data_IF_223787727715
#
_entry.id   IF_223787727715
#
_cell.length_a   1.000
_cell.length_b   1.000
_cell.length_c   1.000
_cell.angle_alpha   90.00
_cell.angle_beta   90.00
_cell.angle_gamma   90.00
#
_symmetry.space_group_name_H-M   'P 1'
#
loop_
_entity.id
_entity.type
_entity.pdbx_description
1 polymer ?
#
# COMPACT_ATOMS: atom_id res chain seq x y z
N UNK A 1 -11.92 18.86 23.87
CA UNK A 1 -10.52 17.32 23.77
C UNK A 1 -11.21 16.39 24.08
N UNK A 2 -10.15 15.61 24.28
CA UNK A 2 -9.80 14.16 24.48
C UNK A 2 -9.19 13.98 26.12
N UNK A 3 -9.41 14.25 26.97
CA UNK A 3 -9.08 13.77 28.20
C UNK A 3 -8.07 12.27 28.56
N UNK A 4 -6.79 12.05 28.52
CA UNK A 4 -6.44 10.34 28.36
C UNK A 4 -5.06 10.52 28.98
N UNK A 5 -4.65 9.43 29.59
CA UNK A 5 -3.34 9.46 30.53
C UNK A 5 -2.38 8.65 30.22
N UNK A 6 -1.16 9.27 30.60
CA UNK A 6 0.16 8.45 29.58
C UNK A 6 0.78 7.91 30.66
N UNK A 7 1.37 6.64 30.94
CA UNK A 7 2.61 6.33 31.63
C UNK A 7 2.39 4.92 31.59
N UNK A 8 3.11 4.46 33.35
CA UNK A 8 2.90 2.62 32.93
C UNK A 8 1.84 1.85 33.16
N UNK A 9 0.94 2.61 33.71
CA UNK A 9 -0.28 2.28 34.48
C UNK A 9 -0.44 1.40 35.34
N UNK A 10 0.44 0.85 36.15
CA UNK A 10 0.53 0.02 37.13
C UNK A 10 0.66 -1.44 36.40
N UNK A 11 1.15 -1.43 35.32
CA UNK A 11 0.96 -2.97 34.45
C UNK A 11 2.28 -3.23 34.01
N UNK A 12 3.22 -3.26 34.59
CA UNK A 12 4.86 -3.61 33.72
C UNK A 12 4.45 -4.92 33.25
N UNK A 13 3.99 -6.04 33.46
CA UNK A 13 4.03 -7.22 32.13
C UNK A 13 3.30 -7.01 30.75
N UNK A 14 2.41 -5.89 30.83
CA UNK A 14 1.77 -5.63 29.54
C UNK A 14 2.78 -4.79 29.04
N UNK A 15 3.35 -3.83 29.85
CA UNK A 15 4.70 -3.32 29.10
C UNK A 15 6.16 -3.77 28.65
N UNK A 16 6.22 -5.02 29.50
CA UNK A 16 7.05 -6.03 28.61
C UNK A 16 6.99 -6.78 27.83
N UNK A 17 5.63 -6.89 27.80
CA UNK A 17 5.01 -7.43 26.26
C UNK A 17 5.12 -6.93 25.17
N UNK A 18 4.28 -5.60 25.15
CA UNK A 18 4.63 -4.82 24.10
C UNK A 18 5.96 -3.98 24.09
N UNK A 19 7.23 -4.31 24.82
CA UNK A 19 8.04 -3.20 24.36
C UNK A 19 8.22 -2.10 24.58
N UNK A 20 7.18 -1.50 25.74
CA UNK A 20 6.97 0.27 26.06
C UNK A 20 7.66 -0.08 27.11
N UNK A 21 8.40 -0.49 27.99
CA UNK A 21 8.88 0.05 29.26
C UNK A 21 9.28 1.47 29.59
N UNK A 22 9.71 1.70 28.62
CA UNK A 22 10.83 3.43 28.54
C UNK A 22 9.85 4.12 28.03
N UNK A 23 8.74 3.92 27.21
CA UNK A 23 8.26 5.14 26.93
C UNK A 23 6.74 5.18 27.11
N UNK A 24 6.12 4.06 28.21
CA UNK A 24 4.74 3.65 28.15
C UNK A 24 3.69 3.90 27.52
N UNK A 25 2.45 3.62 27.63
CA UNK A 25 1.39 3.48 26.65
C UNK A 25 0.39 5.23 27.15
N UNK A 26 -0.47 5.10 26.00
CA UNK A 26 -1.59 5.92 26.39
C UNK A 26 -3.13 5.14 26.50
N UNK A 27 -3.54 5.27 27.77
CA UNK A 27 -4.82 4.79 28.17
C UNK A 27 -6.32 5.27 27.61
N UNK A 28 -7.02 4.73 27.23
CA UNK A 28 -8.51 4.91 26.74
C UNK A 28 -9.16 4.44 27.58
N UNK A 29 -10.08 5.03 28.45
CA UNK A 29 -10.98 4.13 29.79
C UNK A 29 -12.72 4.51 29.23
N UNK A 30 -13.04 3.63 28.70
CA UNK A 30 -14.98 4.01 28.08
C UNK A 30 -15.75 3.56 28.87
N UNK A 31 -16.87 4.30 29.35
CA UNK A 31 -17.69 3.17 30.55
C UNK A 31 -19.33 3.63 29.06
N UNK A 32 -20.22 3.20 29.73
CA UNK A 32 -21.75 3.47 29.80
C UNK A 32 -22.24 4.36 29.38
N UNK A 33 -21.43 5.71 29.84
CA UNK A 33 -22.08 6.65 29.24
C UNK A 33 -21.14 7.69 28.15
N UNK A 34 -20.19 7.07 27.23
CA UNK A 34 -19.98 7.50 26.37
C UNK A 34 -21.01 7.14 25.04
N UNK A 35 -20.91 8.01 24.21
CA UNK A 35 -20.99 7.73 22.74
C UNK A 35 -20.43 7.37 21.71
N UNK A 36 -20.87 6.30 21.06
CA UNK A 36 -20.49 5.79 19.56
C UNK A 36 -19.89 7.12 19.30
N UNK A 37 -19.69 8.35 18.55
CA UNK A 37 -19.59 9.65 18.10
C UNK A 37 -18.23 9.75 18.59
N UNK A 38 -18.12 9.67 20.65
CA UNK A 38 -16.86 10.21 21.32
C UNK A 38 -16.02 8.99 20.76
N UNK A 39 -16.07 7.73 20.56
CA UNK A 39 -15.02 7.05 20.67
C UNK A 39 -14.57 6.98 19.16
N UNK A 40 -15.57 7.10 18.76
CA UNK A 40 -15.18 7.66 16.46
C UNK A 40 -14.19 8.70 16.62
N UNK A 41 -14.06 9.56 17.60
CA UNK A 41 -13.24 11.11 17.73
C UNK A 41 -12.02 10.75 18.30
N UNK A 42 -12.15 10.05 19.77
CA UNK A 42 -10.88 9.28 20.18
C UNK A 42 -10.03 8.23 19.15
N UNK A 43 -10.71 7.89 18.37
CA UNK A 43 -9.96 6.87 17.33
C UNK A 43 -9.54 7.51 16.28
N UNK A 44 -10.18 9.15 15.48
CA UNK A 44 -9.74 9.93 14.77
C UNK A 44 -8.26 10.32 14.91
N UNK A 45 -8.57 10.68 16.63
CA UNK A 45 -7.51 12.19 16.91
C UNK A 45 -6.51 11.07 16.71
N UNK A 46 -6.15 9.75 17.35
CA UNK A 46 -4.97 8.88 17.03
C UNK A 46 -4.83 8.54 16.45
N UNK A 47 -5.69 8.31 14.75
CA UNK A 47 -5.26 8.24 13.51
C UNK A 47 -4.43 9.36 12.85
N UNK A 48 -4.40 10.84 13.35
CA UNK A 48 -4.13 12.19 12.78
C UNK A 48 -3.00 12.16 13.29
N UNK A 49 -2.55 11.96 15.08
CA UNK A 49 -1.01 11.57 15.38
C UNK A 49 -0.24 10.63 14.84
N UNK A 50 -0.97 9.47 14.89
CA UNK A 50 0.07 8.82 14.09
C UNK A 50 0.64 8.67 12.51
N UNK A 51 -0.39 9.54 11.95
CA UNK A 51 -0.35 10.54 10.19
C UNK A 51 0.86 11.33 10.68
N UNK A 52 0.38 12.10 11.28
CA UNK A 52 2.10 13.30 11.62
C UNK A 52 3.02 13.30 11.73
N UNK A 53 3.51 11.68 12.29
CA UNK A 53 4.45 11.18 12.25
C UNK A 53 5.37 9.65 11.66
N UNK A 54 4.35 9.61 10.75
CA UNK A 54 5.03 8.75 9.75
C UNK A 54 5.09 9.20 8.70
N UNK A 55 5.80 8.75 7.46
CA UNK A 55 5.75 9.36 5.88
C UNK A 55 4.56 8.78 5.44
N UNK A 56 4.50 9.64 4.35
CA UNK A 56 3.05 9.54 3.72
C UNK A 56 3.36 8.41 3.06
N UNK A 57 1.98 7.23 2.84
CA UNK A 57 1.70 6.02 2.29
C UNK A 57 0.75 6.09 1.03
N UNK A 58 1.42 5.90 -0.34
CA UNK A 58 1.00 5.73 -1.45
C UNK A 58 0.65 4.34 -2.09
N UNK A 59 -0.25 4.14 -2.09
CA UNK A 59 -0.62 2.28 -2.74
C UNK A 59 -0.68 2.52 -4.39
N UNK A 60 0.16 1.59 -4.84
CA UNK A 60 -0.03 1.36 -6.46
C UNK A 60 -1.07 0.03 -6.54
N UNK A 61 -2.03 0.15 -7.43
CA UNK A 61 -3.09 -0.81 -7.68
C UNK A 61 -3.42 -0.79 -9.50
N UNK A 62 -4.25 -1.78 -9.56
CA UNK A 62 -3.85 -2.15 -11.14
C UNK A 62 -2.72 -3.02 -12.03
N UNK A 63 -2.81 -2.55 -13.33
CA UNK A 63 -2.03 -2.82 -14.46
C UNK A 63 -1.29 -1.84 -14.83
N UNK A 64 -0.26 -2.71 -16.05
CA UNK A 64 0.54 -2.30 -17.12
C UNK A 64 1.42 -1.10 -16.66
N UNK A 65 1.95 -0.58 -15.75
CA UNK A 65 3.38 0.15 -15.38
C UNK A 65 3.26 0.40 -13.96
N UNK A 66 2.77 -0.42 -13.43
CA UNK A 66 2.64 -0.06 -11.03
C UNK A 66 4.31 0.03 -11.09
N UNK A 67 4.82 -0.59 -11.42
CA UNK A 67 6.67 -0.75 -10.77
C UNK A 67 7.25 0.61 -11.07
N UNK A 68 7.19 0.53 -12.77
CA UNK A 68 7.94 1.80 -13.73
C UNK A 68 6.82 3.09 -12.47
N UNK A 69 5.98 3.05 -12.65
CA UNK A 69 5.47 4.56 -11.98
C UNK A 69 6.10 4.23 -10.28
N UNK A 70 5.78 3.54 -10.12
CA UNK A 70 7.03 3.64 -8.72
C UNK A 70 7.99 3.70 -8.96
N UNK A 71 8.79 3.56 -9.63
CA UNK A 71 10.43 3.63 -9.54
C UNK A 71 10.67 5.19 -9.79
N UNK A 72 9.91 5.80 -11.19
CA UNK A 72 9.81 7.17 -11.61
C UNK A 72 9.25 8.13 -9.97
N UNK A 73 8.56 7.53 -9.39
CA UNK A 73 8.20 8.33 -8.48
C UNK A 73 9.38 8.48 -7.17
N UNK A 74 9.44 7.22 -7.01
CA UNK A 74 10.93 7.17 -5.78
C UNK A 74 11.92 8.39 -6.66
N UNK A 75 12.45 7.94 -7.76
CA UNK A 75 13.51 9.18 -8.37
C UNK A 75 13.23 10.46 -8.12
N UNK A 76 11.74 11.19 -8.55
CA UNK A 76 11.53 12.52 -8.22
C UNK A 76 11.52 12.63 -6.38
N UNK A 77 11.16 11.87 -5.69
CA UNK A 77 11.01 12.02 -4.42
C UNK A 77 12.34 12.38 -3.73
N UNK A 78 13.54 11.25 -4.40
CA UNK A 78 14.76 11.34 -3.72
C UNK A 78 15.25 12.58 -4.66
N UNK A 79 15.13 12.90 -5.53
CA UNK A 79 15.73 14.30 -5.87
C UNK A 79 15.39 15.53 -5.62
N UNK A 80 13.88 15.73 -4.83
CA UNK A 80 13.64 16.40 -3.62
C UNK A 80 14.21 16.59 -2.35
N UNK A 81 14.98 15.54 -2.14
CA UNK A 81 15.65 15.09 -0.97
C UNK A 81 14.80 14.32 0.08
N UNK A 82 13.52 13.64 -0.60
CA UNK A 82 13.32 12.57 -0.09
C UNK A 82 13.59 11.12 0.67
N UNK A 83 13.67 10.90 1.90
CA UNK A 83 13.98 9.63 1.87
C UNK A 83 12.67 8.38 1.63
N UNK A 84 12.72 7.71 1.08
CA UNK A 84 11.96 6.24 0.02
C UNK A 84 11.83 5.40 0.12
N UNK A 85 10.67 4.52 0.83
CA UNK A 85 11.15 3.56 1.10
C UNK A 85 9.77 2.11 0.04
N UNK A 86 10.41 1.58 -0.24
CA UNK A 86 9.18 0.50 -1.27
C UNK A 86 8.64 -0.30 -1.01
N UNK A 87 8.04 -0.67 -0.54
CA UNK A 87 7.28 -2.11 0.16
C UNK A 87 5.93 -2.85 -1.28
N UNK A 88 6.06 -4.07 -0.57
CA UNK A 88 4.39 -4.25 -1.43
C UNK A 88 3.87 -5.43 -0.36
N UNK A 89 2.37 -5.60 -0.83
CA UNK A 89 1.18 -6.41 -0.12
C UNK A 89 1.47 -7.93 -1.32
N UNK A 90 1.71 -8.21 -2.25
CA UNK A 90 1.64 -8.64 -2.95
C UNK A 90 3.01 -9.62 -3.61
N UNK A 91 3.37 -9.79 -4.85
CA UNK A 91 4.94 -10.50 -5.03
C UNK A 91 5.50 -9.29 -5.77
N UNK A 92 6.69 -8.55 -5.79
CA UNK A 92 7.48 -8.24 -6.90
C UNK A 92 8.73 -8.81 -7.02
N UNK A 93 9.28 -8.54 -8.00
CA UNK A 93 10.72 -8.75 -8.35
C UNK A 93 11.55 -7.83 -7.45
N UNK A 94 12.64 -8.57 -7.19
CA UNK A 94 14.07 -8.16 -6.52
C UNK A 94 14.45 -7.13 -7.76
N UNK A 95 14.86 -5.53 -7.04
CA UNK A 95 15.45 -4.96 -7.83
C UNK A 95 16.81 -5.47 -8.52
N UNK A 96 16.93 -4.44 -9.60
CA UNK A 96 18.30 -4.67 -9.83
C UNK A 96 19.63 -4.47 -9.19
N UNK A 97 19.61 -3.11 -8.97
CA UNK A 97 20.49 -2.50 -7.75
C UNK A 97 20.12 -3.01 -6.54
N UNK A 98 21.24 -4.16 -6.03
CA UNK A 98 21.04 -5.05 -5.16
C UNK A 98 21.22 -4.28 -3.55
N UNK A 99 21.96 -3.10 -3.87
CA UNK A 99 22.72 -2.56 -2.60
C UNK A 99 20.81 -1.28 -1.74
N UNK A 100 20.62 -0.97 -2.54
CA UNK A 100 18.49 -0.46 -2.18
C UNK A 100 18.15 -1.99 -1.51
N UNK A 101 18.41 -3.21 -2.14
CA UNK A 101 17.04 -4.15 -1.45
C UNK A 101 17.62 -4.69 -0.15
N UNK A 102 16.66 -5.19 0.81
CA UNK A 102 16.56 -5.67 2.04
C UNK A 102 15.40 -6.42 2.13
N UNK A 103 16.40 -7.43 1.94
CA UNK A 103 15.07 -8.66 2.84
C UNK A 103 14.95 -8.96 4.48
N UNK A 104 13.60 -9.55 3.93
CA UNK A 104 13.53 -10.14 5.44
C UNK A 104 13.12 -11.72 5.43
N UNK A 105 14.07 -12.42 6.03
CA UNK A 105 14.27 -14.16 6.02
C UNK A 105 13.40 -14.05 7.48
N UNK A 106 12.53 -15.16 6.94
CA UNK A 106 11.31 -15.93 7.95
C UNK A 106 12.42 -16.73 8.41
N UNK A 107 12.35 -16.75 10.02
CA UNK A 107 12.94 -17.82 10.68
C UNK A 107 12.07 -19.11 11.45
N UNK A 108 11.08 -19.69 10.53
CA UNK A 108 10.30 -20.93 11.08
C UNK A 108 8.91 -20.52 10.40
N UNK A 109 8.84 -22.03 9.98
CA UNK A 109 7.20 -22.12 9.43
C UNK A 109 6.25 -22.52 10.21
N UNK A 110 6.35 -22.39 11.75
CA UNK A 110 5.63 -22.78 13.27
C UNK A 110 4.57 -21.39 13.27
N UNK A 111 3.41 -22.38 13.11
CA UNK A 111 2.32 -21.60 13.41
C UNK A 111 2.54 -20.54 14.46
N UNK A 112 1.72 -19.40 14.51
CA UNK A 112 2.18 -18.59 16.10
C UNK A 112 1.85 -19.36 16.91
N UNK A 113 0.23 -20.13 17.19
CA UNK A 113 -0.49 -20.81 18.38
C UNK A 113 0.68 -21.82 19.02
N UNK A 114 1.59 -22.29 18.04
CA UNK A 114 2.57 -22.90 18.75
C UNK A 114 4.15 -22.41 18.86
N UNK A 115 4.45 -21.66 18.98
CA UNK A 115 5.98 -20.89 18.99
C UNK A 115 6.18 -21.24 20.31
N UNK A 116 7.38 -21.48 20.04
CA UNK A 116 8.31 -21.45 21.91
C UNK A 116 8.74 -19.96 21.93
N UNK A 117 8.97 -19.75 23.48
CA UNK A 117 9.94 -18.33 23.49
C UNK A 117 11.52 -18.04 22.76
N UNK A 118 12.15 -18.88 22.59
CA UNK A 118 13.03 -18.93 21.69
C UNK A 118 12.55 -18.72 20.32
N UNK A 119 11.85 -18.69 19.98
CA UNK A 119 11.14 -18.81 18.06
C UNK A 119 11.13 -17.10 18.05
N UNK A 120 9.96 -16.69 19.34
CA UNK A 120 9.83 -15.14 19.50
C UNK A 120 10.81 -14.10 19.62
N UNK A 121 11.82 -14.40 20.61
CA UNK A 121 13.11 -14.04 20.59
C UNK A 121 13.81 -13.72 19.56
N UNK A 122 14.20 -14.83 18.44
CA UNK A 122 14.68 -14.99 17.23
C UNK A 122 13.62 -13.95 15.94
N UNK A 123 12.57 -14.12 16.25
CA UNK A 123 11.77 -12.92 15.32
C UNK A 123 11.87 -11.95 15.70
N UNK A 124 11.77 -11.66 16.35
CA UNK A 124 12.12 -9.83 17.14
C UNK A 124 13.49 -9.25 17.08
N UNK A 125 14.66 -10.40 17.14
CA UNK A 125 16.22 -9.98 16.71
C UNK A 125 15.97 -9.65 14.77
N UNK A 126 15.31 -10.40 14.34
CA UNK A 126 15.26 -10.55 12.89
C UNK A 126 14.59 -9.55 12.50
N UNK A 127 12.83 -8.96 12.88
CA UNK A 127 12.24 -7.36 12.84
C UNK A 127 13.45 -6.55 13.39
N UNK A 128 14.16 -6.09 14.30
CA UNK A 128 15.28 -5.29 14.61
C UNK A 128 16.19 -4.92 13.88
N UNK A 129 16.89 -6.41 13.20
CA UNK A 129 17.78 -6.00 12.59
C UNK A 129 17.14 -5.61 11.11
N UNK A 130 16.63 -5.82 10.62
CA UNK A 130 15.65 -5.62 9.03
C UNK A 130 15.45 -4.10 9.59
N UNK A 131 14.93 -3.51 10.43
CA UNK A 131 14.59 -2.03 10.34
C UNK A 131 15.83 -1.08 10.69
N UNK A 132 17.46 -2.02 11.10
CA UNK A 132 18.41 -1.06 11.01
C UNK A 132 19.01 -1.29 9.85
N UNK A 133 18.50 -1.96 9.39
CA UNK A 133 19.20 -2.23 8.10
C UNK A 133 18.68 -1.16 6.74
N UNK A 134 17.10 -1.16 6.62
CA UNK A 134 16.24 -0.21 6.12
C UNK A 134 16.65 1.20 6.23
N UNK A 135 16.65 1.63 8.11
CA UNK A 135 17.40 2.30 8.48
C UNK A 135 19.20 3.28 7.47
N UNK A 136 19.33 1.97 7.64
CA UNK A 136 21.00 2.44 7.23
C UNK A 136 20.90 2.57 5.59
N UNK A 137 20.16 2.00 4.79
CA UNK A 137 20.05 1.94 2.98
C UNK A 137 19.56 3.39 3.36
N UNK A 138 18.54 4.06 3.59
CA UNK A 138 17.77 5.03 3.41
C UNK A 138 18.47 6.44 3.87
N UNK A 139 19.11 6.29 4.88
CA UNK A 139 20.09 7.14 5.06
C UNK A 139 21.45 7.56 4.29
N UNK A 140 22.01 5.97 3.42
CA UNK A 140 23.10 6.08 2.61
C UNK A 140 22.48 6.28 0.71
N UNK A 141 21.43 5.83 0.31
CA UNK A 141 21.17 5.66 -0.58
C UNK A 141 19.61 6.35 -1.14
N UNK A 142 18.38 7.07 0.14
CA UNK A 142 18.18 8.04 0.31
C UNK A 142 16.69 6.69 -0.19
N UNK A 143 16.45 5.47 -0.55
CA UNK A 143 15.78 4.90 -1.07
C UNK A 143 15.87 3.40 -0.48
N UNK A 144 15.07 2.47 -0.28
CA UNK A 144 14.79 1.53 0.49
C UNK A 144 14.10 0.89 -0.73
N UNK A 145 14.11 -0.83 -0.86
CA UNK A 145 13.24 -1.69 -1.23
C UNK A 145 13.43 -2.72 -0.29
N UNK A 146 12.32 -3.03 0.44
CA UNK A 146 12.25 -4.01 1.84
C UNK A 146 11.00 -5.11 1.50
N UNK A 147 11.48 -6.45 1.52
CA UNK A 147 9.99 -7.68 1.50
C UNK A 147 10.59 -8.70 1.73
N UNK A 148 9.92 -9.70 2.04
CA UNK A 148 10.34 -11.31 2.45
C UNK A 148 10.63 -11.98 1.14
N UNK A 149 11.88 -12.56 1.22
CA UNK A 149 12.50 -13.23 -0.03
C UNK A 149 11.69 -14.36 0.02
N UNK A 150 11.06 -15.20 -1.48
CA UNK A 150 10.12 -16.01 -1.81
C UNK A 150 11.16 -17.13 -1.97
N UNK A 151 11.40 -18.35 -1.44
CA UNK A 151 12.48 -19.46 -1.78
C UNK A 151 12.11 -19.89 -2.73
N UNK A 152 13.28 -19.95 -3.58
CA UNK A 152 13.45 -20.61 -4.98
C UNK A 152 12.77 -19.51 -6.29
N UNK A 153 12.90 -18.49 -5.64
CA UNK A 153 12.51 -17.34 -6.92
C UNK A 153 13.39 -15.92 -6.73
N UNK A 154 13.30 -15.30 -8.06
CA UNK A 154 13.71 -13.67 -8.00
C UNK A 154 13.00 -13.21 -7.50
N UNK A 155 11.52 -13.26 -6.84
CA UNK A 155 10.75 -12.15 -5.95
C UNK A 155 10.71 -12.08 -4.94
N UNK A 156 10.07 -11.00 -4.36
CA UNK A 156 9.70 -10.75 -2.86
C UNK A 156 8.47 -10.34 -2.30
N UNK A 157 7.62 -11.37 -1.06
CA UNK A 157 6.19 -10.58 -1.02
C UNK A 157 6.76 -9.97 0.38
N UNK A 158 5.43 -9.82 0.71
CA UNK A 158 4.73 -8.71 1.82
C UNK A 158 5.72 -8.81 3.24
N UNK A 159 6.25 -8.35 3.83
CA UNK A 159 6.63 -8.25 5.50
C UNK A 159 5.16 -8.68 6.11
N UNK A 160 5.43 -9.11 7.66
CA UNK A 160 4.60 -8.85 8.41
C UNK A 160 3.74 -7.99 8.25
N UNK A 161 2.38 -7.92 8.80
CA UNK A 161 1.80 -6.62 8.81
C UNK A 161 2.12 -5.42 9.42
N UNK A 162 2.52 -6.11 10.93
CA UNK A 162 3.20 -5.30 12.06
C UNK A 162 4.74 -4.34 11.71
N UNK A 163 5.38 -5.57 10.98
CA UNK A 163 6.56 -4.54 10.60
C UNK A 163 6.70 -3.55 9.66
N UNK A 164 5.42 -3.81 8.75
CA UNK A 164 5.46 -2.96 7.41
C UNK A 164 5.15 -1.74 8.11
N UNK A 165 3.93 -1.73 9.38
CA UNK A 165 3.69 -0.34 10.04
C UNK A 165 4.62 0.02 10.80
N UNK A 166 5.68 -0.60 11.61
CA UNK A 166 6.84 -0.10 12.25
C UNK A 166 7.95 0.86 11.01
N UNK A 167 7.85 0.26 9.61
CA UNK A 167 8.89 0.58 8.96
C UNK A 167 7.85 2.21 8.61
N UNK A 168 6.54 3.10 8.50
CA UNK A 168 6.21 3.30 8.28
C UNK A 168 6.97 5.08 8.83
N UNK A 169 7.91 5.01 10.01
CA UNK A 169 8.20 5.83 10.80
C UNK A 169 9.97 6.22 10.33
N UNK A 170 10.16 5.49 9.13
CA UNK A 170 12.00 5.62 8.71
C UNK A 170 11.69 6.23 7.71
N UNK A 171 10.97 6.39 7.16
CA UNK A 171 10.97 7.28 5.53
C UNK A 171 9.90 7.90 5.57
N UNK A 172 10.11 9.47 4.57
CA UNK A 172 8.95 10.41 4.30
C UNK A 172 8.45 9.99 3.16
N UNK A 173 8.36 8.79 2.78
CA UNK A 173 7.11 8.80 1.73
C UNK A 173 7.48 7.08 1.35
N UNK A 174 6.44 6.59 1.44
CA UNK A 174 6.42 4.96 1.68
C UNK A 174 5.65 4.87 0.06
N UNK A 175 6.53 4.27 -0.94
CA UNK A 175 5.15 3.59 -1.86
C UNK A 175 4.89 1.91 -1.79
N UNK A 176 3.83 1.70 -1.85
CA UNK A 176 3.43 -0.02 -2.09
C UNK A 176 2.67 -0.35 -2.76
N UNK A 177 3.10 -1.00 -3.71
CA UNK A 177 2.72 -2.25 -5.01
C UNK A 177 1.34 -3.07 -4.61
N UNK A 178 0.04 -2.74 -4.44
CA UNK A 178 -0.48 -3.06 -4.00
C UNK A 178 -1.51 -4.14 -5.03
N UNK A 179 -1.19 -4.56 -5.82
CA UNK A 179 -2.30 -5.40 -6.50
C UNK A 179 -0.81 -6.37 -7.67
N UNK A 180 -0.80 -7.80 -7.82
CA UNK A 180 -0.66 -8.16 -8.86
C UNK A 180 -0.91 -8.54 -10.34
N UNK A 181 -0.50 -8.01 -11.41
CA UNK A 181 -1.27 -8.03 -12.48
C UNK A 181 -0.70 -8.94 -13.62
N UNK A 182 0.20 -10.20 -12.97
CA UNK A 182 0.60 -10.75 -14.18
C UNK A 182 0.98 -10.33 -15.50
N UNK A 183 1.74 -9.24 -15.30
CA UNK A 183 2.17 -7.73 -16.78
C UNK A 183 1.40 -7.72 -17.59
N UNK A 184 0.07 -8.11 -17.65
CA UNK A 184 -0.93 -7.32 -18.53
C UNK A 184 -1.44 -5.59 -18.27
N UNK A 185 -1.52 -5.35 -19.44
CA UNK A 185 -1.94 -3.97 -19.69
C UNK A 185 -2.97 -2.92 -18.43
N UNK A 186 -3.86 -4.06 -18.37
CA UNK A 186 -4.99 -3.89 -17.55
C UNK A 186 -5.51 -4.98 -16.63
N UNK A 187 -6.50 -5.08 -16.00
CA UNK A 187 -6.75 -5.38 -14.80
C UNK A 187 -8.15 -5.50 -14.43
N UNK A 188 -9.35 -6.20 -14.08
CA UNK A 188 -10.35 -6.29 -13.08
C UNK A 188 -9.83 -6.76 -11.94
N UNK A 189 -10.05 -6.00 -10.73
CA UNK A 189 -10.24 -6.62 -9.29
C UNK A 189 -10.71 -8.12 -9.43
N UNK A 190 -9.67 -8.68 -8.31
CA UNK A 190 -10.97 -9.83 -7.82
C UNK A 190 -11.75 -9.71 -6.21
N UNK A 191 -12.53 -10.10 -5.68
CA UNK A 191 -13.15 -10.19 -4.25
C UNK A 191 -11.93 -9.78 -3.22
N UNK A 192 -11.17 -10.01 -3.61
CA UNK A 192 -9.62 -10.04 -2.11
C UNK A 192 -8.67 -8.99 -2.83
N UNK A 193 -9.09 -7.96 -3.91
CA UNK A 193 -7.66 -7.85 -4.56
C UNK A 193 -8.83 -5.96 -4.44
N UNK A 194 -8.16 -4.89 -4.75
CA UNK A 194 -6.55 -4.74 -4.14
C UNK A 194 -6.61 -5.06 -2.42
N UNK A 195 -4.95 -5.32 -2.32
CA UNK A 195 -4.49 -5.31 -0.53
C UNK A 195 -4.34 -4.03 -0.12
N UNK A 196 -5.32 -3.53 0.38
CA UNK A 196 -5.29 -2.06 1.32
C UNK A 196 -5.56 -2.09 2.82
N UNK A 197 -4.70 -1.29 3.52
CA UNK A 197 -4.53 -1.57 4.97
C UNK A 197 -4.69 -0.04 5.41
N UNK A 198 -5.44 0.29 6.47
CA UNK A 198 -6.30 1.78 6.87
C UNK A 198 -5.24 2.82 7.25
N UNK A 199 -3.95 2.32 7.10
CA UNK A 199 -3.18 3.19 7.00
C UNK A 199 -2.46 3.79 5.96
N UNK A 200 -2.77 3.79 4.81
CA UNK A 200 -2.72 4.19 3.49
C UNK A 200 -3.26 5.48 3.15
N UNK A 201 -2.72 6.45 2.55
CA UNK A 201 -3.23 7.79 2.29
C UNK A 201 -3.71 8.04 0.80
N UNK A 202 -3.00 7.77 0.53
CA UNK A 202 -3.33 7.51 -1.38
C UNK A 202 -3.07 6.03 -1.65
N UNK A 203 -4.36 6.16 -3.32
CA UNK A 203 -4.32 5.04 -3.79
C UNK A 203 -4.24 5.41 -5.43
N UNK A 204 -3.03 4.95 -6.13
CA UNK A 204 -2.95 5.51 -7.25
C UNK A 204 -3.64 4.24 -8.32
N UNK A 205 -4.46 3.94 -9.10
CA UNK A 205 -4.82 3.55 -9.98
C UNK A 205 -4.60 3.49 -11.44
N UNK A 206 -3.55 2.01 -11.59
CA UNK A 206 -2.29 2.42 -12.98
C UNK A 206 -2.96 1.61 -13.44
N UNK A 207 -3.26 1.77 -14.98
CA UNK A 207 -3.99 0.96 -16.20
C UNK A 207 -3.29 1.39 -17.60
N UNK A 208 -2.62 0.46 -18.00
CA UNK A 208 -1.98 0.52 -19.53
C UNK A 208 -2.64 1.07 -20.29
N UNK A 209 -2.51 2.38 -21.08
CA UNK A 209 -3.49 2.62 -22.74
C UNK A 209 -2.49 1.66 -24.11
N UNK A 210 -1.56 1.31 -23.83
CA UNK A 210 -1.38 0.21 -24.28
C UNK A 210 -2.40 -1.10 -24.93
N UNK A 211 -3.05 -1.49 -23.87
CA UNK A 211 -4.37 -2.54 -24.04
C UNK A 211 -5.32 -1.71 -25.24
N UNK A 212 -5.34 -0.45 -25.90
CA UNK A 212 -6.53 -0.13 -26.40
C UNK A 212 -6.27 -0.46 -27.79
N UNK A 213 -7.60 -0.85 -28.52
CA UNK A 213 -7.32 -1.14 -29.89
C UNK A 213 -6.95 -3.06 -29.87
N UNK A 214 -7.01 -3.86 -28.52
CA UNK A 214 -6.85 -5.14 -28.60
C UNK A 214 -7.84 -5.27 -28.27
N UNK A 215 -8.34 -7.26 -27.98
CA UNK A 215 -9.33 -8.06 -27.61
C UNK A 215 -8.90 -8.20 -25.89
N UNK A 216 -9.92 -7.96 -25.51
CA UNK A 216 -10.04 -7.84 -23.81
C UNK A 216 -9.30 -8.83 -23.17
N UNK A 217 -9.45 -10.59 -23.75
CA UNK A 217 -8.74 -11.58 -23.30
C UNK A 217 -7.55 -11.33 -23.75
N UNK A 218 -6.77 -10.97 -24.67
CA UNK A 218 -5.53 -10.90 -24.68
C UNK A 218 -5.30 -9.79 -23.94
N UNK A 219 -5.37 -8.62 -23.46
CA UNK A 219 -4.69 -7.82 -22.69
C UNK A 219 -4.98 -7.57 -21.23
N UNK A 220 -6.16 -8.35 -20.60
CA UNK A 220 -6.84 -8.28 -19.34
C UNK A 220 -6.32 -9.28 -18.38
N UNK A 221 -5.66 -9.03 -17.28
CA UNK A 221 -6.04 -9.91 -16.21
C UNK A 221 -7.17 -9.63 -15.56
N UNK A 222 -7.56 -11.19 -15.57
CA UNK A 222 -8.90 -11.80 -15.03
C UNK A 222 -10.08 -10.98 -15.89
N UNK A 223 -10.18 -11.63 -16.72
CA UNK A 223 -11.01 -10.98 -17.92
C UNK A 223 -12.41 -11.62 -17.53
N UNK A 224 -12.69 -12.28 -16.61
CA UNK A 224 -14.44 -12.38 -16.48
C UNK A 224 -14.86 -11.55 -15.48
N UNK A 225 -13.62 -11.22 -14.44
CA UNK A 225 -14.28 -10.05 -13.54
C UNK A 225 -14.51 -8.92 -14.73
N UNK A 226 -13.37 -8.45 -15.53
CA UNK A 226 -13.89 -7.61 -16.62
C UNK A 226 -14.60 -7.50 -17.56
N UNK A 227 -15.49 -8.85 -17.38
CA UNK A 227 -16.76 -8.83 -18.57
C UNK A 227 -18.13 -8.72 -17.84
N UNK A 228 -17.95 -8.74 -16.63
CA UNK A 228 -18.94 -8.24 -15.36
C UNK A 228 -18.82 -6.56 -15.28
N UNK A 229 -17.91 -6.40 -15.44
CA UNK A 229 -17.88 -4.84 -15.21
C UNK A 229 -18.50 -4.27 -16.22
N UNK A 230 -17.68 -4.50 -17.57
CA UNK A 230 -17.87 -3.84 -19.12
C UNK A 230 -19.11 -4.14 -19.50
N UNK A 231 -20.10 -5.24 -18.98
CA UNK A 231 -21.07 -6.02 -19.55
C UNK A 231 -20.46 -6.22 -20.96
N UNK A 232 -19.97 -6.86 -21.20
CA UNK A 232 -18.84 -7.40 -22.71
C UNK A 232 -18.94 -8.97 -22.68
N UNK A 233 -18.67 -9.35 -23.92
CA UNK A 233 -17.56 -10.63 -24.41
C UNK A 233 -16.04 -10.32 -24.58
N UNK A 234 -15.17 -11.56 -24.08
CA UNK A 234 -13.90 -11.80 -24.09
C UNK A 234 -13.24 -10.83 -25.64
N UNK A 235 -13.70 -11.03 -26.55
CA UNK A 235 -13.35 -10.65 -27.97
C UNK A 235 -13.59 -8.99 -27.54
N UNK A 236 -14.57 -8.01 -27.12
CA UNK A 236 -14.54 -6.99 -26.89
C UNK A 236 -13.18 -6.19 -27.48
N UNK A 237 -13.42 -5.04 -28.43
CA UNK A 237 -12.13 -4.65 -28.80
C UNK A 237 -12.45 -3.50 -27.63
N UNK A 238 -10.84 -3.11 -26.56
CA UNK A 238 -10.48 -2.55 -25.73
C UNK A 238 -10.60 -0.84 -26.09
N UNK A 239 -11.14 -0.23 -25.20
CA UNK A 239 -11.15 1.65 -25.51
C UNK A 239 -10.57 2.00 -24.58
N UNK A 240 -10.23 3.37 -24.91
CA UNK A 240 -10.06 4.17 -23.54
C UNK A 240 -11.67 4.35 -22.55
N UNK A 241 -12.50 4.41 -23.19
CA UNK A 241 -13.83 4.48 -22.06
C UNK A 241 -14.07 3.35 -21.10
N UNK A 242 -13.37 2.10 -21.93
CA UNK A 242 -13.60 1.15 -21.09
C UNK A 242 -12.32 0.41 -20.07
N UNK A 243 -10.99 1.39 -20.52
CA UNK A 243 -9.73 1.47 -19.16
C UNK A 243 -10.47 2.15 -17.96
N UNK A 244 -11.17 3.40 -18.20
CA UNK A 244 -11.58 4.23 -17.07
C UNK A 244 -12.80 3.60 -16.47
N UNK A 245 -14.05 2.69 -16.96
CA UNK A 245 -14.59 2.54 -16.36
C UNK A 245 -14.17 1.25 -15.46
N UNK A 246 -13.19 0.39 -16.17
CA UNK A 246 -12.34 -0.74 -15.02
C UNK A 246 -11.59 -0.05 -13.77
N UNK A 247 -11.24 1.42 -14.02
CA UNK A 247 -10.65 2.04 -13.27
C UNK A 247 -11.98 2.29 -12.11
N UNK A 248 -12.79 2.85 -12.80
CA UNK A 248 -13.78 3.41 -11.66
C UNK A 248 -14.65 2.80 -10.75
N UNK A 249 -15.65 1.67 -11.49
CA UNK A 249 -16.24 0.61 -11.22
C UNK A 249 -15.12 -0.28 -10.28
N UNK A 250 -13.82 -1.06 -11.03
CA UNK A 250 -13.09 -2.33 -10.37
C UNK A 250 -12.47 -1.56 -9.15
N UNK A 251 -11.84 -0.44 -9.45
CA UNK A 251 -11.29 0.20 -7.69
C UNK A 251 -11.78 1.22 -6.90
N UNK A 252 -12.00 2.51 -7.86
CA UNK A 252 -12.25 3.52 -7.44
C UNK A 252 -13.57 4.06 -6.26
N UNK A 253 -14.58 3.20 -7.00
CA UNK A 253 -15.72 3.23 -6.28
C UNK A 253 -15.39 2.05 -5.15
N UNK A 254 -15.45 0.99 -5.65
CA UNK A 254 -14.83 -0.06 -3.82
C UNK A 254 -14.29 0.48 -2.62
N UNK A 255 -13.11 1.00 -3.45
CA UNK A 255 -11.96 1.40 -2.62
C UNK A 255 -12.35 2.94 -1.83
N UNK A 256 -13.11 3.86 -2.61
CA UNK A 256 -13.88 4.74 -1.89
C UNK A 256 -14.68 4.68 -0.46
N UNK A 257 -15.72 3.36 -1.08
CA UNK A 257 -16.78 3.06 0.15
C UNK A 257 -16.04 2.06 1.17
N UNK A 258 -14.92 1.86 0.97
CA UNK A 258 -13.39 0.75 2.29
C UNK A 258 -13.04 1.99 2.70
N UNK A 259 -12.57 2.31 2.15
CA UNK A 259 -12.06 4.06 2.76
C UNK A 259 -11.97 5.17 2.42
N UNK A 260 -13.17 5.72 3.15
CA UNK A 260 -14.00 7.35 2.43
C UNK A 260 -12.79 8.29 2.89
N UNK A 261 -11.67 8.24 3.03
CA UNK A 261 -10.63 9.22 3.99
C UNK A 261 -9.89 8.67 2.94
N UNK A 262 -9.43 7.97 1.63
CA UNK A 262 -7.90 7.62 1.16
C UNK A 262 -8.40 8.42 -0.23
N UNK A 263 -7.13 8.80 -0.50
CA UNK A 263 -7.09 9.55 -1.70
C UNK A 263 -6.89 8.57 -3.12
N UNK A 264 -8.03 9.22 -4.15
CA UNK A 264 -7.51 7.92 -5.13
C UNK A 264 -7.24 9.57 -6.31
N UNK A 265 -5.94 8.55 -7.17
CA UNK A 265 -6.02 8.99 -7.87
C UNK A 265 -5.56 8.09 -9.45
N UNK A 266 -5.50 8.25 -10.61
CA UNK A 266 -6.01 7.86 -12.06
C UNK A 266 -4.89 8.09 -12.55
N UNK A 267 -3.98 6.95 -13.15
CA UNK A 267 -2.80 7.14 -14.05
C UNK A 267 -3.61 6.21 -15.53
N UNK A 268 -3.30 6.64 -16.15
CA UNK A 268 -2.57 5.65 -17.75
C UNK A 268 -1.10 5.76 -17.81
N UNK A 269 -0.37 4.56 -17.86
CA UNK A 269 0.25 4.37 -18.33
C UNK A 269 0.73 4.71 -19.35
N UNK A 270 2.01 5.55 -19.68
CA UNK A 270 3.10 6.26 -20.96
C UNK A 270 2.33 7.90 -21.39
N UNK A 271 1.20 8.19 -20.92
CA UNK A 271 1.05 9.42 -21.44
C UNK A 271 -0.13 10.16 -20.36
N UNK A 272 0.54 10.79 -19.08
CA UNK A 272 -0.21 11.54 -18.27
C UNK A 272 -1.01 12.41 -18.68
N UNK A 273 -0.55 12.93 -20.01
CA UNK A 273 -1.35 14.70 -20.56
C UNK A 273 -2.44 14.19 -21.26
N UNK A 274 -2.68 13.14 -21.61
CA UNK A 274 -3.99 12.80 -22.85
C UNK A 274 -5.52 12.71 -21.73
N UNK A 275 -5.44 12.45 -20.26
CA UNK A 275 -6.27 12.30 -19.51
C UNK A 275 -6.93 13.65 -19.14
N UNK A 276 -6.66 14.52 -18.60
CA UNK A 276 -6.41 15.77 -18.21
C UNK A 276 -7.07 16.69 -19.24
N UNK A 277 -6.99 16.23 -20.48
CA UNK A 277 -7.36 17.35 -21.30
C UNK A 277 -8.42 17.06 -22.38
N UNK A 278 -8.78 15.84 -22.26
CA UNK A 278 -10.35 15.61 -22.83
C UNK A 278 -11.58 15.73 -21.96
N UNK A 279 -11.63 16.28 -20.72
CA UNK A 279 -12.76 16.72 -19.90
C UNK A 279 -12.64 18.53 -20.22
N UNK A 280 -11.94 19.11 -20.55
CA UNK A 280 -11.63 20.26 -20.82
C UNK A 280 -12.47 20.38 -22.22
N UNK A 281 -12.33 19.38 -23.41
CA UNK A 281 -13.35 19.41 -24.77
C UNK A 281 -14.49 18.90 -24.73
N UNK A 282 -14.81 18.12 -23.66
CA UNK A 282 -16.33 17.88 -23.56
C UNK A 282 -17.23 19.24 -22.89
N UNK A 283 -16.18 19.74 -21.86
CA UNK A 283 -17.55 20.74 -21.50
C UNK A 283 -17.67 22.02 -22.30
N UNK A 284 -16.66 22.36 -23.32
CA UNK A 284 -16.76 23.36 -24.31
C UNK A 284 -17.77 23.00 -25.00
N UNK A 285 -18.09 21.95 -25.80
CA UNK A 285 -19.20 21.23 -26.60
C UNK A 285 -20.53 21.54 -26.62
N UNK A 286 -20.81 21.45 -25.08
CA UNK A 286 -22.25 22.17 -24.44
C UNK A 286 -22.50 23.11 -23.93
N UNK A 287 -21.31 23.85 -24.57
CA UNK A 287 -21.95 25.28 -24.12
C UNK A 287 -21.61 26.39 -25.60
N UNK A 288 -22.16 25.57 -26.37
CA UNK A 288 -22.37 26.06 -27.76
C UNK A 288 -23.65 25.29 -28.53
#
# INVERSE_FOLDING_TARGET
>A
GIATRAGAHCAPQIHTHFGTEKQGMVRFSFSCFNTTEEVEKAVRAMQDIAAENRGKVTAYVGAGGKTSSIRKRAETLRAEGKRVLILTTTKMMVPQEQEIFTAYEQTGQESVISATASVWQERRAAEKQLKERVQSVLDTYGCCVAGSLIPGTEKFGMLPEKLMEDLLYLADEILIEADGSAHMPVKAPAEHEPVLFPYMDEVVIVMGAHAIGKPLREVCHRVDYAKKILKCDADKIVTATDIRVLAEQGYAIPIQKQFPWMKISKVTGKDIKLCLTAEKKDKERDKQ
#
